data_IF_758737611476
#
_entry.id   IF_758737611476
#
_cell.length_a   1.000
_cell.length_b   1.000
_cell.length_c   1.000
_cell.angle_alpha   90.00
_cell.angle_beta   90.00
_cell.angle_gamma   90.00
#
_symmetry.space_group_name_H-M   'P 1'
#
loop_
_entity.id
_entity.type
_entity.pdbx_description
1 polymer ?
#
# COMPACT_ATOMS: atom_id res chain seq x y z
N UNK A 1 -23.56 -12.39 24.59
CA UNK A 1 -22.16 -12.07 24.69
C UNK A 1 -21.50 -11.37 22.62
N UNK A 2 -21.22 -10.17 22.92
CA UNK A 2 -20.64 -9.80 21.54
C UNK A 2 -19.66 -10.45 21.13
N UNK A 3 -19.66 -11.10 19.86
CA UNK A 3 -18.91 -11.81 19.06
C UNK A 3 -17.54 -11.20 19.31
N UNK A 4 -16.16 -11.82 19.45
CA UNK A 4 -14.85 -11.30 19.50
C UNK A 4 -14.16 -11.28 18.09
N UNK A 5 -13.24 -10.47 17.16
CA UNK A 5 -12.99 -10.93 15.76
C UNK A 5 -11.74 -10.48 15.78
N UNK A 6 -10.48 -11.32 15.14
CA UNK A 6 -8.98 -10.84 15.20
C UNK A 6 -8.77 -10.31 13.21
N UNK A 7 -8.74 -9.37 13.41
CA UNK A 7 -8.11 -8.90 11.76
C UNK A 7 -6.56 -8.62 11.62
N UNK A 8 -6.17 -9.36 10.68
CA UNK A 8 -4.60 -9.56 10.70
C UNK A 8 -4.68 -8.96 9.43
N UNK A 9 -3.63 -7.69 9.86
CA UNK A 9 -3.12 -6.77 8.88
C UNK A 9 -4.21 -5.19 8.61
N UNK A 10 -3.29 -4.41 9.07
CA UNK A 10 -4.10 -3.02 9.24
C UNK A 10 -4.06 -1.96 7.82
N UNK A 11 -4.05 -2.51 6.59
CA UNK A 11 -3.99 -1.90 5.54
C UNK A 11 -5.65 -1.06 5.53
N UNK A 12 -5.60 -0.85 3.80
CA UNK A 12 -6.84 -0.03 4.02
C UNK A 12 -8.36 -0.84 4.05
N UNK A 13 -8.04 -1.94 3.19
CA UNK A 13 -8.88 -3.38 3.54
C UNK A 13 -9.10 -3.72 5.11
N UNK A 14 -8.28 -4.15 6.22
CA UNK A 14 -8.23 -4.15 7.00
C UNK A 14 -9.08 -3.36 8.35
N UNK A 15 -8.78 -2.25 7.89
CA UNK A 15 -8.52 -0.72 8.68
C UNK A 15 -10.16 -0.70 8.29
N UNK A 16 -11.29 -0.25 7.43
CA UNK A 16 -12.04 -0.70 6.71
C UNK A 16 -13.20 -1.78 6.96
N UNK A 17 -12.63 -2.97 7.08
CA UNK A 17 -12.81 -4.02 7.67
C UNK A 17 -13.58 -3.90 9.19
N UNK A 18 -12.81 -3.44 10.10
CA UNK A 18 -12.57 -2.99 10.88
C UNK A 18 -13.62 -1.84 11.35
N UNK A 19 -13.46 -0.95 10.81
CA UNK A 19 -14.66 0.25 10.83
C UNK A 19 -15.99 -0.09 11.24
N UNK A 20 -16.13 -1.27 9.84
CA UNK A 20 -17.65 -1.99 9.82
C UNK A 20 -18.16 -2.56 10.89
N UNK A 21 -17.05 -4.13 11.25
CA UNK A 21 -17.42 -4.90 12.12
C UNK A 21 -17.62 -4.43 13.66
N UNK A 22 -17.01 -3.46 13.97
CA UNK A 22 -16.72 -2.41 15.46
C UNK A 22 -18.36 -2.26 15.90
N UNK A 23 -19.34 -2.45 14.64
CA UNK A 23 -20.61 -1.64 15.70
C UNK A 23 -21.88 -2.59 16.17
N UNK A 24 -21.09 -3.95 15.75
CA UNK A 24 -21.67 -5.13 16.22
C UNK A 24 -20.39 -6.08 16.78
N UNK A 25 -19.53 -5.83 16.98
CA UNK A 25 -18.45 -7.19 17.35
C UNK A 25 -16.98 -6.54 18.19
N UNK A 26 -16.54 -6.78 19.20
CA UNK A 26 -15.38 -6.40 19.56
C UNK A 26 -14.10 -6.48 18.20
N UNK A 27 -13.94 -5.82 18.34
CA UNK A 27 -12.31 -5.84 16.69
C UNK A 27 -11.18 -5.61 17.73
N UNK A 28 -10.37 -6.92 17.11
CA UNK A 28 -8.95 -6.57 17.76
C UNK A 28 -8.00 -6.92 16.38
N UNK A 29 -6.96 -5.43 15.82
CA UNK A 29 -6.60 -5.82 14.80
C UNK A 29 -4.64 -5.99 15.27
N UNK A 30 -4.51 -6.75 13.99
CA UNK A 30 -3.08 -7.03 14.29
C UNK A 30 -2.29 -6.44 13.07
N UNK A 31 -0.52 -5.70 13.37
CA UNK A 31 0.35 -5.41 12.51
C UNK A 31 1.28 -5.51 12.66
N UNK A 32 1.97 -6.52 11.55
CA UNK A 32 3.39 -6.66 11.74
C UNK A 32 4.38 -4.70 11.76
N UNK A 33 3.64 -3.85 11.26
CA UNK A 33 4.42 -2.73 10.79
C UNK A 33 4.38 -1.90 12.39
N UNK A 34 4.84 -0.77 12.27
CA UNK A 34 4.53 0.49 13.17
C UNK A 34 3.37 0.90 13.39
N UNK A 35 2.94 1.32 11.95
CA UNK A 35 1.80 1.97 11.63
C UNK A 35 0.94 1.08 10.80
N UNK A 36 -0.52 1.71 10.31
CA UNK A 36 -1.27 1.38 9.57
C UNK A 36 -1.27 1.38 7.54
N UNK A 37 -1.69 1.34 7.05
CA UNK A 37 -1.95 2.15 5.82
C UNK A 37 -1.33 1.09 4.67
N UNK A 38 -0.67 0.16 5.09
CA UNK A 38 -0.05 -1.25 4.01
C UNK A 38 0.63 -0.54 3.04
N UNK A 39 0.17 -0.27 1.90
CA UNK A 39 0.47 -0.16 0.67
C UNK A 39 0.10 1.16 0.31
N UNK A 40 -0.29 1.96 1.33
CA UNK A 40 -0.81 3.74 0.97
C UNK A 40 0.10 4.00 2.27
N UNK A 41 1.26 3.85 2.18
CA UNK A 41 2.20 4.22 3.77
C UNK A 41 2.84 5.22 2.77
N UNK A 42 3.61 6.33 3.63
CA UNK A 42 4.39 7.53 3.50
C UNK A 42 5.59 7.17 4.81
N UNK A 43 6.67 7.19 4.35
CA UNK A 43 7.74 7.08 4.78
C UNK A 43 8.53 8.64 5.17
N UNK A 44 9.21 8.75 6.09
CA UNK A 44 9.47 9.95 6.39
C UNK A 44 11.32 10.07 7.16
N UNK A 45 12.31 10.88 6.51
CA UNK A 45 13.38 10.81 6.66
C UNK A 45 13.45 12.41 7.05
N UNK A 46 14.00 12.70 8.14
CA UNK A 46 14.42 14.07 8.41
C UNK A 46 13.37 15.12 7.88
N UNK A 47 13.72 15.93 7.22
CA UNK A 47 11.97 16.46 6.80
C UNK A 47 12.07 16.53 5.60
N UNK A 48 12.15 15.00 4.87
CA UNK A 48 12.09 14.15 3.88
C UNK A 48 10.44 13.42 3.91
N UNK A 49 9.44 13.73 2.74
CA UNK A 49 8.13 12.80 3.00
C UNK A 49 7.90 12.44 1.85
N UNK A 50 7.73 10.74 1.66
CA UNK A 50 7.61 9.77 0.50
C UNK A 50 6.62 9.33 0.76
N UNK A 51 5.27 9.33 -0.30
CA UNK A 51 4.22 8.37 -0.65
C UNK A 51 4.88 7.40 -1.22
N UNK A 52 5.63 6.18 -0.69
CA UNK A 52 6.45 5.28 -1.64
C UNK A 52 5.50 3.87 -1.96
N UNK A 53 4.15 4.14 -1.55
CA UNK A 53 3.26 3.09 -1.98
C UNK A 53 2.40 3.71 -3.05
N UNK A 54 1.15 3.83 -2.61
CA UNK A 54 0.27 4.33 -4.10
C UNK A 54 0.88 5.93 -3.78
N UNK A 55 -0.05 6.31 -5.23
CA UNK A 55 0.51 7.68 -5.37
C UNK A 55 -0.66 8.90 -5.24
N UNK A 56 -1.58 8.04 -5.82
CA UNK A 56 -3.18 8.68 -5.90
C UNK A 56 -3.99 7.44 -6.03
N UNK A 57 -5.32 7.61 -5.98
CA UNK A 57 -6.02 6.32 -6.04
C UNK A 57 -7.21 7.33 -7.17
N UNK A 58 -8.29 6.35 -7.09
CA UNK A 58 -9.54 6.93 -8.23
C UNK A 58 -11.11 6.47 -7.17
N UNK A 59 -11.86 7.14 -7.27
CA UNK A 59 -13.03 6.18 -6.99
C UNK A 59 -14.19 6.35 -8.17
N UNK A 60 -14.57 5.21 -8.76
CA UNK A 60 -15.67 4.72 -9.33
C UNK A 60 -16.57 4.52 -9.54
N UNK A 61 -16.96 3.49 -7.98
CA UNK A 61 -18.01 3.18 -7.84
C UNK A 61 -18.88 3.92 -6.81
N UNK A 62 -19.93 3.96 -6.91
CA UNK A 62 -21.47 4.87 -6.10
C UNK A 62 -20.61 4.54 -4.70
N UNK A 63 -20.90 2.96 -4.02
CA UNK A 63 -20.08 2.47 -3.01
C UNK A 63 -19.20 3.54 -2.13
N UNK A 64 -17.79 3.16 -2.84
CA UNK A 64 -16.95 4.00 -2.83
C UNK A 64 -16.68 5.54 -2.56
N UNK A 65 -17.45 5.91 -3.65
CA UNK A 65 -17.59 7.30 -3.28
C UNK A 65 -18.42 8.16 -2.17
N UNK A 66 -19.69 6.99 -1.76
CA UNK A 66 -20.71 7.52 -0.54
C UNK A 66 -19.82 6.98 0.53
N UNK A 67 -18.17 6.12 0.57
CA UNK A 67 -17.51 5.91 1.92
C UNK A 67 -16.08 6.59 1.71
N UNK A 68 -16.52 7.72 0.61
CA UNK A 68 -15.13 8.44 0.90
C UNK A 68 -15.90 9.73 1.40
N UNK A 69 -17.10 10.25 0.92
CA UNK A 69 -18.13 11.76 1.29
C UNK A 69 -17.11 12.45 2.88
N UNK A 70 -17.48 11.67 4.06
CA UNK A 70 -16.83 12.22 5.09
C UNK A 70 -15.71 12.37 4.96
N UNK A 71 -14.73 11.89 4.07
CA UNK A 71 -13.44 12.36 4.56
C UNK A 71 -12.83 13.30 3.21
N UNK A 72 -13.63 13.30 2.14
CA UNK A 72 -13.91 14.50 1.53
C UNK A 72 -14.48 16.05 1.84
N UNK A 73 -15.01 16.20 2.98
CA UNK A 73 -15.78 16.63 3.87
C UNK A 73 -14.43 17.52 4.78
N UNK A 74 -14.03 16.84 5.22
CA UNK A 74 -13.14 16.68 6.39
C UNK A 74 -11.84 17.28 5.51
N UNK A 75 -11.70 17.33 4.46
CA UNK A 75 -10.29 17.03 3.67
C UNK A 75 -9.25 16.61 4.30
N UNK A 76 -9.53 15.27 4.91
CA UNK A 76 -8.68 14.06 5.00
C UNK A 76 -8.33 13.43 3.72
N UNK A 77 -9.07 13.46 2.72
CA UNK A 77 -9.08 13.25 1.28
C UNK A 77 -9.33 14.21 0.00
N UNK A 78 -8.67 14.78 -0.95
CA UNK A 78 -8.80 15.74 -1.86
C UNK A 78 -8.43 15.17 -3.22
N UNK A 79 -8.64 15.84 -3.72
CA UNK A 79 -8.77 15.73 -5.30
C UNK A 79 -6.98 16.59 -5.40
N UNK A 80 -6.36 15.87 -6.16
CA UNK A 80 -5.12 16.32 -6.50
C UNK A 80 -5.26 16.32 -8.09
N UNK A 81 -4.96 17.72 -8.48
CA UNK A 81 -4.77 17.74 -10.12
C UNK A 81 -3.34 18.39 -10.88
N UNK A 82 -2.75 17.06 -11.11
CA UNK A 82 -1.13 17.35 -11.71
C UNK A 82 -1.30 17.39 -12.48
N UNK A 83 -0.05 18.21 -13.35
CA UNK A 83 0.69 18.21 -14.36
C UNK A 83 1.28 17.83 -14.95
N UNK A 84 0.78 16.04 -15.76
CA UNK A 84 1.61 15.11 -15.81
C UNK A 84 2.20 14.74 -17.22
N UNK A 85 3.34 14.50 -17.56
CA UNK A 85 3.92 14.74 -18.82
C UNK A 85 3.99 13.34 -18.92
N UNK A 86 4.45 12.68 -20.56
CA UNK A 86 4.78 11.42 -20.87
C UNK A 86 6.24 11.62 -21.38
N UNK A 87 7.09 10.94 -20.61
CA UNK A 87 8.73 10.77 -20.98
C UNK A 87 8.97 9.43 -21.35
N UNK A 88 10.29 9.63 -22.50
CA UNK A 88 10.43 8.94 -23.49
C UNK A 88 12.06 9.11 -23.60
N UNK A 89 13.07 8.49 -23.30
CA UNK A 89 14.70 9.08 -23.48
C UNK A 89 14.79 9.24 -25.11
N UNK A 90 15.18 10.45 -25.74
CA UNK A 90 15.53 10.91 -26.54
C UNK A 90 14.50 11.41 -27.37
N UNK A 91 13.08 11.80 -26.45
CA UNK A 91 12.16 12.49 -27.37
C UNK A 91 11.97 13.38 -26.42
N UNK A 92 10.75 14.48 -26.90
CA UNK A 92 10.48 15.82 -26.18
C UNK A 92 9.44 15.19 -25.35
N UNK A 93 8.81 15.22 -24.14
CA UNK A 93 7.89 15.02 -22.95
C UNK A 93 6.85 16.00 -23.65
N UNK A 94 5.75 15.23 -23.52
CA UNK A 94 4.53 15.44 -23.95
C UNK A 94 3.46 15.61 -22.93
N UNK A 95 2.68 16.50 -23.00
CA UNK A 95 1.52 16.19 -22.00
C UNK A 95 0.36 15.82 -21.93
N UNK A 96 0.33 14.53 -20.97
CA UNK A 96 -0.74 13.90 -20.78
C UNK A 96 -2.03 13.82 -19.94
N UNK A 97 -3.02 13.92 -21.18
CA UNK A 97 -4.12 14.29 -20.39
C UNK A 97 -4.91 13.03 -19.61
N UNK A 98 -5.96 13.54 -18.56
CA UNK A 98 -6.32 12.75 -17.29
C UNK A 98 -7.46 12.90 -17.32
N UNK A 99 -8.57 12.08 -17.45
CA UNK A 99 -9.98 12.05 -17.94
C UNK A 99 -10.67 12.16 -16.50
N UNK A 100 -10.36 11.03 -15.34
CA UNK A 100 -11.10 11.17 -14.15
C UNK A 100 -10.16 11.54 -12.70
N UNK A 101 -10.39 12.00 -11.47
CA UNK A 101 -10.66 12.44 -10.39
C UNK A 101 -9.34 11.45 -9.58
N UNK A 102 -8.09 12.30 -9.66
CA UNK A 102 -7.40 11.57 -8.93
C UNK A 102 -7.41 12.16 -7.36
N UNK A 103 -7.68 10.99 -6.66
CA UNK A 103 -7.44 11.77 -4.97
C UNK A 103 -6.29 11.17 -4.05
N UNK A 104 -5.94 12.03 -3.53
CA UNK A 104 -5.01 11.69 -2.01
C UNK A 104 -5.20 12.21 -0.69
N UNK A 105 -4.69 11.21 -0.35
CA UNK A 105 -4.62 11.70 1.71
C UNK A 105 -3.91 12.57 1.58
N UNK A 106 -4.23 13.84 3.18
CA UNK A 106 -3.25 15.16 3.57
C UNK A 106 -3.58 14.64 4.98
N UNK A 107 -2.76 14.96 5.42
CA UNK A 107 -1.12 15.53 4.73
C UNK A 107 -0.29 14.92 4.63
N UNK A 108 -0.62 13.27 4.41
CA UNK A 108 0.10 11.84 4.14
C UNK A 108 -0.89 10.90 3.63
N UNK A 109 -0.55 10.21 2.65
CA UNK A 109 -1.21 9.19 2.08
C UNK A 109 -1.81 7.78 3.18
N UNK A 110 -1.05 8.00 4.20
CA UNK A 110 -1.22 7.45 5.75
C UNK A 110 -2.23 8.17 6.15
N UNK A 111 -2.69 9.31 5.86
CA UNK A 111 -4.19 9.72 6.49
C UNK A 111 -5.14 9.23 6.70
N UNK A 112 -5.39 8.68 5.45
CA UNK A 112 -6.63 8.24 5.19
C UNK A 112 -6.98 6.89 6.27
N UNK A 113 -6.08 5.66 6.29
CA UNK A 113 -5.87 5.11 7.05
C UNK A 113 -5.93 5.04 8.43
N UNK A 114 -5.49 6.36 8.74
CA UNK A 114 -5.18 6.47 10.32
C UNK A 114 -6.52 7.38 10.76
N UNK A 115 -7.24 7.92 10.14
CA UNK A 115 -8.68 8.05 10.25
C UNK A 115 -9.90 7.11 10.49
N UNK A 116 -9.53 6.72 9.71
CA UNK A 116 -10.57 5.21 9.68
C UNK A 116 -10.47 4.17 10.68
N UNK A 117 -8.80 4.33 10.98
CA UNK A 117 -8.40 3.23 12.07
C UNK A 117 -8.68 3.77 13.54
N UNK A 118 -8.59 5.23 13.75
CA UNK A 118 -8.28 5.82 14.99
C UNK A 118 -8.91 5.42 16.34
N UNK A 119 -9.97 4.69 16.45
CA UNK A 119 -10.54 4.43 17.17
C UNK A 119 -10.71 2.69 17.68
N UNK A 120 -9.57 2.43 16.80
CA UNK A 120 -9.19 0.60 16.89
C UNK A 120 -8.61 0.45 18.40
N UNK A 121 -8.47 -0.92 18.69
CA UNK A 121 -7.85 -1.80 19.11
C UNK A 121 -6.43 -2.15 18.44
N UNK A 122 -5.37 -1.82 17.79
CA UNK A 122 -4.43 -2.21 17.01
C UNK A 122 -3.12 -2.59 17.55
N UNK A 123 -2.45 -3.75 17.58
CA UNK A 123 -1.25 -4.21 18.19
C UNK A 123 -0.69 -4.36 17.23
N UNK A 124 0.56 -3.19 17.05
CA UNK A 124 1.29 -2.69 16.03
C UNK A 124 2.68 -3.70 16.55
N UNK A 125 3.52 -3.58 15.83
CA UNK A 125 4.95 -4.54 15.63
C UNK A 125 4.55 -6.00 15.87
N UNK A 126 3.03 -6.31 15.75
CA UNK A 126 2.98 -8.32 15.93
C UNK A 126 2.39 -8.46 14.48
N UNK A 127 3.42 -9.50 14.24
CA UNK A 127 3.33 -10.32 12.94
C UNK A 127 2.45 -11.76 13.64
N UNK A 128 1.48 -12.38 12.88
CA UNK A 128 0.86 -13.39 13.24
C UNK A 128 1.67 -14.54 12.29
N UNK A 129 2.43 -15.42 13.14
CA UNK A 129 2.98 -16.36 12.33
C UNK A 129 1.90 -17.88 11.95
N UNK A 130 0.87 -17.93 13.16
CA UNK A 130 -0.01 -19.46 13.34
C UNK A 130 -1.31 -18.68 14.00
N UNK A 131 -1.99 -19.54 13.83
CA UNK A 131 -3.07 -18.99 14.23
C UNK A 131 -4.02 -20.87 14.75
N UNK A 132 -4.38 -21.02 16.24
CA UNK A 132 -5.04 -22.35 16.29
C UNK A 132 -6.20 -21.86 17.04
N UNK A 133 -7.29 -23.26 17.29
CA UNK A 133 -8.65 -23.29 18.02
C UNK A 133 -8.02 -24.23 19.34
N UNK A 134 -8.55 -23.41 20.13
CA UNK A 134 -8.46 -23.95 22.04
C UNK A 134 -10.13 -23.73 22.57
N UNK A 135 -10.79 -24.87 22.22
CA UNK A 135 -12.18 -24.46 23.48
C UNK A 135 -13.49 -23.53 22.14
N UNK A 136 -12.70 -24.00 20.74
CA UNK A 136 -14.04 -23.50 19.61
C UNK A 136 -13.16 -21.95 19.52
N UNK A 137 -12.67 -21.45 20.38
CA UNK A 137 -12.39 -20.10 20.07
C UNK A 137 -10.86 -20.31 19.51
N UNK A 138 -10.21 -19.04 18.44
CA UNK A 138 -9.00 -18.68 18.36
C UNK A 138 -7.89 -17.73 19.08
N UNK A 139 -6.66 -18.58 19.03
CA UNK A 139 -5.74 -17.92 19.48
C UNK A 139 -4.59 -17.72 18.49
N UNK A 140 -3.77 -16.39 18.88
CA UNK A 140 -2.75 -16.01 17.26
C UNK A 140 -1.72 -16.12 18.01
N UNK A 141 -0.77 -16.50 17.34
CA UNK A 141 1.10 -16.45 17.78
C UNK A 141 1.51 -15.81 17.04
N UNK A 142 2.34 -14.99 17.93
CA UNK A 142 3.76 -14.35 17.06
C UNK A 142 5.15 -14.82 17.78
N UNK A 143 6.04 -15.22 17.25
CA UNK A 143 7.15 -16.02 17.96
C UNK A 143 7.31 -16.94 19.01
N UNK A 144 6.57 -17.56 18.61
CA UNK A 144 6.10 -18.91 19.65
C UNK A 144 5.72 -18.06 20.91
N UNK A 145 4.94 -17.02 20.67
CA UNK A 145 4.02 -16.85 21.79
C UNK A 145 2.45 -16.35 21.41
N UNK A 146 1.46 -16.50 22.49
CA UNK A 146 0.36 -16.49 22.46
C UNK A 146 0.30 -14.32 22.36
N UNK A 147 -0.36 -14.04 21.51
CA UNK A 147 -0.54 -12.31 21.73
C UNK A 147 -2.01 -12.16 21.29
N UNK A 148 -2.72 -13.41 21.20
CA UNK A 148 -3.88 -12.62 21.38
C UNK A 148 -4.71 -14.28 21.37
N UNK A 149 -6.10 -14.17 22.32
CA UNK A 149 -6.95 -15.22 22.46
C UNK A 149 -8.53 -15.07 22.84
N UNK A 150 -9.37 -16.42 22.29
CA UNK A 150 -10.93 -16.07 23.02
C UNK A 150 -11.28 -15.69 22.07
N UNK A 151 -10.91 -15.02 20.52
CA UNK A 151 -11.92 -15.20 18.78
C UNK A 151 -12.65 -16.57 18.43
N UNK A 152 -13.77 -15.53 17.76
CA UNK A 152 -15.26 -16.03 17.91
C UNK A 152 -14.19 -16.46 15.68
N UNK A 153 -13.96 -15.30 15.48
CA UNK A 153 -13.40 -14.96 14.09
C UNK A 153 -12.15 -14.96 13.77
N UNK A 154 -11.27 -15.42 12.95
CA UNK A 154 -10.05 -14.56 12.41
C UNK A 154 -10.09 -14.17 11.13
N UNK A 155 -9.90 -12.89 10.63
CA UNK A 155 -9.88 -12.28 9.49
C UNK A 155 -8.62 -12.00 8.74
N UNK A 156 -7.99 -12.39 7.62
CA UNK A 156 -7.21 -12.11 7.28
C UNK A 156 -7.11 -10.76 6.20
N UNK A 157 -6.44 -9.75 6.36
CA UNK A 157 -6.51 -8.38 5.18
C UNK A 157 -5.21 -8.12 4.68
N UNK A 158 -4.48 -9.31 4.67
CA UNK A 158 -2.67 -9.15 3.68
C UNK A 158 -2.77 -9.63 2.98
N UNK A 159 -1.79 -9.82 2.15
CA UNK A 159 -1.69 -10.08 0.67
C UNK A 159 -1.69 -11.61 0.73
N UNK A 160 -2.65 -12.04 -0.52
CA UNK A 160 -3.08 -13.69 -0.53
C UNK A 160 -1.75 -14.89 -0.37
N UNK A 161 -0.51 -14.40 -0.94
CA UNK A 161 0.56 -15.39 -0.41
C UNK A 161 1.37 -15.18 1.14
N UNK A 162 0.90 -14.12 2.05
CA UNK A 162 1.21 -14.30 3.24
C UNK A 162 -0.35 -14.36 3.86
N UNK A 163 -1.39 -14.64 3.62
CA UNK A 163 -2.77 -15.37 3.89
C UNK A 163 -2.37 -16.91 3.45
N UNK A 164 -1.72 -17.12 2.87
CA UNK A 164 -2.06 -18.71 2.63
C UNK A 164 -0.56 -19.40 3.32
N UNK A 165 0.53 -18.57 3.67
CA UNK A 165 1.23 -19.00 4.19
C UNK A 165 1.02 -19.19 5.71
N UNK A 166 0.16 -18.35 6.16
CA UNK A 166 -0.50 -17.89 7.83
C UNK A 166 -1.16 -19.31 8.05
N UNK A 167 -2.01 -19.42 7.16
CA UNK A 167 -3.19 -20.82 6.99
C UNK A 167 -2.75 -21.95 6.57
N UNK A 168 -2.12 -21.92 5.79
CA UNK A 168 -0.90 -23.33 5.64
C UNK A 168 -0.40 -24.12 7.10
N UNK A 169 0.74 -22.69 7.46
CA UNK A 169 1.41 -23.10 8.60
C UNK A 169 0.41 -23.60 10.08
N UNK A 170 -1.28 -23.21 9.74
CA UNK A 170 -2.20 -23.36 10.89
C UNK A 170 -3.00 -24.25 10.30
N UNK A 171 -2.39 -25.80 9.53
CA UNK A 171 -3.32 -26.67 9.06
C UNK A 171 -4.95 -26.13 8.30
N UNK A 172 -4.63 -24.77 7.99
CA UNK A 172 -6.35 -24.36 7.30
C UNK A 172 -6.01 -24.09 5.96
N UNK A 173 -7.17 -24.52 4.64
CA UNK A 173 -7.01 -24.69 3.23
C UNK A 173 -8.04 -23.58 3.51
N UNK A 174 -8.23 -22.47 2.55
CA UNK A 174 -9.09 -21.43 2.17
C UNK A 174 -9.10 -21.69 0.00
N UNK A 175 -10.15 -21.92 -0.16
CA UNK A 175 -10.26 -22.06 -1.86
C UNK A 175 -9.98 -20.31 -2.16
N UNK A 176 -9.57 -20.36 -3.35
CA UNK A 176 -9.10 -18.98 -4.54
C UNK A 176 -7.65 -18.04 -3.91
N UNK A 177 -7.21 -18.80 -2.61
CA UNK A 177 -5.83 -18.25 -2.53
C UNK A 177 -4.50 -18.72 -3.44
N UNK A 178 -4.77 -19.22 -4.04
CA UNK A 178 -3.69 -19.81 -4.44
C UNK A 178 -3.41 -20.00 -6.21
N UNK A 179 -4.58 -19.16 -6.58
CA UNK A 179 -4.43 -18.26 -7.90
C UNK A 179 -4.22 -16.94 -7.94
N UNK A 180 -3.97 -16.55 -6.98
CA UNK A 180 -3.73 -15.23 -6.86
C UNK A 180 -1.95 -14.75 -7.49
N UNK A 181 -2.04 -13.36 -8.22
CA UNK A 181 -0.56 -13.46 -8.36
C UNK A 181 -0.19 -12.43 -8.34
N UNK A 182 0.88 -12.03 -7.97
CA UNK A 182 1.40 -10.27 -7.62
C UNK A 182 2.16 -10.16 -9.12
N UNK A 183 2.72 -8.86 -9.31
CA UNK A 183 3.59 -7.96 -10.01
C UNK A 183 4.35 -7.28 -8.92
N UNK A 184 5.84 -7.18 -8.89
CA UNK A 184 6.52 -6.12 -7.73
C UNK A 184 6.50 -4.72 -8.17
N UNK A 185 7.36 -4.21 -7.63
CA UNK A 185 7.83 -2.88 -7.77
C UNK A 185 8.88 -2.52 -6.62
N UNK A 186 9.71 -1.96 -7.06
CA UNK A 186 10.82 -1.00 -6.65
C UNK A 186 9.67 0.66 -6.50
N UNK A 187 10.09 0.88 -5.17
CA UNK A 187 10.11 2.66 -4.69
C UNK A 187 11.44 3.21 -4.24
N UNK A 188 11.77 4.12 -5.10
CA UNK A 188 13.32 4.55 -5.24
C UNK A 188 12.44 6.01 -4.59
N UNK A 189 13.04 6.57 -3.27
CA UNK A 189 12.73 7.82 -3.01
C UNK A 189 14.07 8.79 -2.96
N UNK A 190 13.93 9.85 -3.15
CA UNK A 190 14.67 10.82 -3.65
C UNK A 190 14.13 12.59 -3.14
N UNK A 191 15.18 12.64 -2.12
CA UNK A 191 15.14 14.21 -1.38
C UNK A 191 16.24 14.50 -1.96
N UNK A 192 15.85 16.27 -2.37
CA UNK A 192 16.38 16.92 -3.31
C UNK A 192 17.05 17.94 -2.32
N UNK A 193 18.73 18.24 -2.37
CA UNK A 193 19.01 19.60 -1.52
C UNK A 193 18.68 20.99 -2.33
N UNK A 194 18.34 21.18 -3.48
CA UNK A 194 18.60 22.32 -3.86
C UNK A 194 16.93 22.34 -4.44
N UNK A 195 16.32 23.53 -4.94
CA UNK A 195 14.94 23.69 -5.62
C UNK A 195 15.08 23.50 -7.31
N UNK A 196 15.14 22.11 -7.93
CA UNK A 196 15.55 21.69 -8.80
C UNK A 196 14.40 22.08 -9.72
N UNK A 197 14.07 22.88 -10.68
CA UNK A 197 12.74 23.29 -10.87
C UNK A 197 12.17 22.15 -12.22
N UNK A 198 11.48 20.98 -11.78
CA UNK A 198 10.60 20.05 -12.71
C UNK A 198 9.56 21.21 -12.98
N UNK A 199 8.87 20.92 -14.51
CA UNK A 199 7.96 21.09 -15.68
C UNK A 199 6.65 20.35 -15.66
N UNK A 200 6.91 19.47 -14.22
CA UNK A 200 5.70 18.59 -13.89
C UNK A 200 5.33 17.92 -12.63
N UNK A 201 4.42 17.49 -12.29
CA UNK A 201 3.68 17.08 -11.01
C UNK A 201 3.88 15.48 -10.73
N UNK A 202 4.12 15.05 -11.84
CA UNK A 202 3.98 13.20 -12.17
C UNK A 202 4.50 13.10 -13.40
N UNK A 203 5.12 11.95 -13.94
CA UNK A 203 5.30 11.59 -15.10
C UNK A 203 5.28 10.01 -15.76
N UNK A 204 4.60 9.81 -16.60
CA UNK A 204 4.38 7.91 -17.09
C UNK A 204 5.54 8.20 -17.91
N UNK A 205 6.53 7.02 -17.56
CA UNK A 205 8.12 7.28 -18.52
C UNK A 205 7.86 5.82 -19.23
N UNK A 206 8.40 5.52 -20.26
CA UNK A 206 8.08 4.76 -21.39
C UNK A 206 9.45 4.42 -21.51
N UNK A 207 9.71 2.69 -21.97
CA UNK A 207 11.01 2.07 -22.88
C UNK A 207 11.80 2.31 -21.57
N UNK A 208 12.04 2.09 -20.07
CA UNK A 208 12.08 2.59 -19.44
C UNK A 208 12.23 1.40 -17.78
N UNK A 209 13.32 0.84 -17.50
CA UNK A 209 13.12 0.38 -15.97
C UNK A 209 12.15 1.42 -15.13
N UNK A 210 12.02 2.34 -15.36
CA UNK A 210 10.93 3.43 -14.54
C UNK A 210 9.89 3.01 -15.37
N UNK A 211 8.96 3.50 -14.57
CA UNK A 211 7.50 3.59 -14.77
C UNK A 211 6.49 4.93 -14.83
N UNK A 212 6.84 5.51 -13.31
CA UNK A 212 6.62 6.50 -13.20
C UNK A 212 7.16 7.26 -11.64
N UNK A 213 7.09 8.55 -12.21
CA UNK A 213 7.96 10.08 -11.32
C UNK A 213 6.89 10.74 -10.61
N UNK A 214 6.73 10.61 -9.45
CA UNK A 214 6.09 11.81 -8.89
C UNK A 214 7.06 12.64 -8.09
N UNK A 215 6.48 14.07 -8.17
CA UNK A 215 7.09 15.17 -7.25
C UNK A 215 6.24 15.15 -6.01
N UNK A 216 6.71 14.31 -5.14
CA UNK A 216 5.99 13.88 -3.59
C UNK A 216 5.60 15.26 -2.89
N UNK A 217 6.16 15.99 -2.81
CA UNK A 217 6.76 17.82 -2.71
C UNK A 217 5.08 18.35 -3.49
N UNK A 218 4.85 18.71 -4.22
CA UNK A 218 3.50 19.17 -5.54
C UNK A 218 2.24 18.51 -4.97
N UNK A 219 1.97 17.78 -3.73
CA UNK A 219 0.88 17.41 -3.20
C UNK A 219 0.71 17.99 -2.04
N UNK A 220 -0.53 18.37 -1.89
CA UNK A 220 -1.18 19.05 -1.21
C UNK A 220 -0.72 18.53 0.54
N UNK A 221 -0.34 19.91 1.14
CA UNK A 221 0.02 18.86 2.69
C UNK A 221 1.06 18.49 2.84
N UNK A 222 2.01 17.89 1.94
CA UNK A 222 3.66 17.17 1.94
C UNK A 222 4.46 18.57 2.46
N UNK A 223 5.37 18.11 3.29
CA UNK A 223 6.88 18.84 3.06
C UNK A 223 6.55 19.81 2.09
N UNK A 224 7.39 20.85 2.00
CA UNK A 224 8.05 21.69 1.08
C UNK A 224 9.19 21.65 0.71
N UNK A 225 9.84 20.47 1.41
CA UNK A 225 11.25 19.95 0.80
C UNK A 225 11.00 19.41 -0.35
N UNK A 226 11.57 19.33 -1.68
CA UNK A 226 11.95 18.49 -2.69
C UNK A 226 11.86 17.39 -2.65
N UNK A 227 10.90 16.60 -2.92
CA UNK A 227 11.08 15.17 -3.11
C UNK A 227 10.30 14.66 -3.92
N UNK A 228 10.86 12.81 -4.59
CA UNK A 228 10.62 12.56 -5.34
C UNK A 228 10.57 10.91 -4.87
N UNK A 229 9.48 10.24 -6.04
CA UNK A 229 8.82 8.81 -5.77
C UNK A 229 9.39 8.36 -6.88
N UNK A 230 9.52 7.44 -7.31
CA UNK A 230 10.07 6.98 -8.26
C UNK A 230 9.30 5.47 -8.11
N UNK A 231 8.74 5.14 -9.00
CA UNK A 231 8.56 3.45 -9.35
C UNK A 231 9.19 2.75 -10.50
N UNK A 232 8.98 1.83 -10.19
CA UNK A 232 9.84 0.88 -11.05
C UNK A 232 8.83 0.32 -12.37
N UNK A 233 8.95 -0.06 -13.72
CA UNK A 233 8.01 -0.98 -13.80
C UNK A 233 8.12 -2.56 -13.48
N UNK A 234 6.87 -2.77 -13.45
CA UNK A 234 6.97 -4.22 -12.72
C UNK A 234 7.18 -5.22 -13.96
N UNK A 235 8.18 -5.40 -14.76
CA UNK A 235 8.56 -6.39 -15.81
C UNK A 235 10.01 -6.05 -14.59
N UNK A 236 10.77 -5.07 -15.07
CA UNK A 236 12.06 -4.97 -14.61
C UNK A 236 12.16 -5.16 -13.51
N UNK A 237 11.33 -4.71 -12.56
CA UNK A 237 11.15 -5.32 -10.70
C UNK A 237 10.90 -6.55 -10.92
N UNK A 238 10.42 -7.10 -11.74
CA UNK A 238 10.40 -8.85 -11.80
C UNK A 238 11.77 -9.62 -11.74
N UNK A 239 12.64 -9.05 -13.23
CA UNK A 239 13.84 -9.45 -13.61
C UNK A 239 14.91 -9.28 -12.70
N UNK A 240 14.51 -8.25 -11.49
CA UNK A 240 15.41 -7.69 -10.53
C UNK A 240 15.36 -7.99 -9.27
N UNK A 241 14.18 -8.68 -8.81
CA UNK A 241 13.63 -9.12 -7.19
C UNK A 241 14.66 -9.28 -6.24
N UNK A 242 15.30 -10.22 -6.64
CA UNK A 242 15.96 -11.24 -6.17
C UNK A 242 17.46 -10.44 -6.22
N UNK A 243 17.93 -8.98 -6.52
CA UNK A 243 19.05 -8.53 -6.40
C UNK A 243 19.24 -7.74 -5.29
N UNK A 244 20.95 -7.30 -5.06
CA UNK A 244 20.57 -6.58 -3.99
C UNK A 244 19.76 -5.03 -4.06
N UNK A 245 20.11 -4.65 -2.54
CA UNK A 245 19.06 -3.38 -2.57
C UNK A 245 19.63 -2.03 -2.91
N UNK A 246 21.00 -2.14 -3.22
CA UNK A 246 21.86 -0.86 -3.65
C UNK A 246 22.43 -1.35 -5.03
N UNK A 247 22.44 -2.56 -5.98
CA UNK A 247 22.97 -2.39 -7.38
C UNK A 247 20.81 -2.01 -8.17
N UNK A 248 20.12 -2.15 -7.05
CA UNK A 248 18.91 -1.41 -7.79
C UNK A 248 18.29 -0.37 -7.56
N UNK A 249 18.59 0.31 -6.47
CA UNK A 249 19.06 1.52 -6.13
C UNK A 249 19.92 2.68 -7.21
N UNK A 250 21.09 2.22 -7.62
CA UNK A 250 21.94 2.93 -8.27
C UNK A 250 21.32 2.46 -10.31
N UNK A 251 20.92 1.59 -10.12
CA UNK A 251 20.27 1.42 -12.22
C UNK A 251 19.31 2.44 -11.86
N UNK A 252 17.94 2.45 -10.74
CA UNK A 252 16.94 3.66 -10.55
C UNK A 252 17.46 4.89 -11.04
N UNK A 253 18.59 5.19 -9.94
CA UNK A 253 19.02 6.79 -9.94
C UNK A 253 19.60 7.08 -10.81
N UNK A 254 20.22 6.40 -11.63
CA UNK A 254 21.28 6.73 -13.21
C UNK A 254 20.28 6.42 -14.01
N UNK A 255 18.90 5.78 -14.05
CA UNK A 255 18.32 6.44 -14.86
C UNK A 255 17.26 7.51 -14.67
N UNK A 256 16.75 7.65 -13.67
CA UNK A 256 16.48 8.99 -13.19
C UNK A 256 17.22 10.11 -13.54
N UNK A 257 18.55 10.22 -12.95
CA UNK A 257 19.35 10.93 -13.74
C UNK A 257 19.45 11.08 -14.87
N UNK A 258 19.27 10.58 -15.91
CA UNK A 258 19.33 10.87 -17.04
C UNK A 258 18.07 11.18 -17.56
N UNK A 259 17.08 10.99 -17.36
CA UNK A 259 15.75 11.04 -17.72
C UNK A 259 14.92 12.72 -17.50
N UNK A 260 15.50 13.35 -16.46
CA UNK A 260 15.38 14.26 -15.91
C UNK A 260 16.48 15.48 -15.85
N UNK A 261 17.20 15.56 -16.02
CA UNK A 261 18.71 15.87 -16.11
C UNK A 261 19.06 16.32 -14.85
N UNK A 262 18.68 15.57 -13.66
CA UNK A 262 19.32 15.79 -12.50
C UNK A 262 21.18 15.59 -12.53
N UNK A 263 21.64 16.23 -11.46
CA UNK A 263 23.00 15.72 -11.31
C UNK A 263 23.27 14.86 -9.59
N UNK A 264 24.54 13.98 -9.19
CA UNK A 264 24.37 13.80 -8.24
C UNK A 264 24.39 14.80 -7.11
N UNK A 265 24.72 16.09 -7.11
CA UNK A 265 24.79 16.54 -6.26
C UNK A 265 23.26 17.40 -5.54
N UNK A 266 22.90 17.30 -6.44
CA UNK A 266 21.17 17.71 -6.20
C UNK A 266 20.77 16.70 -5.68
N UNK A 267 20.81 15.41 -5.00
CA UNK A 267 20.39 14.39 -4.18
C UNK A 267 20.96 14.17 -3.00
N UNK A 268 19.97 14.53 -2.17
CA UNK A 268 20.45 14.54 -0.38
C UNK A 268 20.11 13.62 0.33
N UNK A 269 18.83 12.84 -0.44
CA UNK A 269 18.45 11.38 0.63
C UNK A 269 17.94 10.57 -0.93
N UNK A 270 18.54 9.11 0.03
CA UNK A 270 18.10 7.96 -1.17
C UNK A 270 17.62 6.75 -0.46
N UNK A 271 16.73 6.57 -0.37
CA UNK A 271 16.12 5.32 0.03
C UNK A 271 15.46 4.38 -1.15
N UNK A 272 15.31 3.33 -0.62
CA UNK A 272 14.44 1.72 -1.33
C UNK A 272 13.58 1.42 -0.85
N UNK A 273 12.46 1.11 -1.19
CA UNK A 273 11.44 -0.15 -0.69
C UNK A 273 11.34 -0.79 -1.70
N UNK A 274 11.19 -2.30 -1.22
CA UNK A 274 11.33 -3.47 -2.11
C UNK A 274 9.76 -3.61 -1.99
N UNK A 275 8.58 -4.02 -2.68
CA UNK A 275 7.19 -4.20 -2.96
C UNK A 275 6.84 -5.49 -3.57
N UNK A 276 7.32 -6.55 -2.54
CA UNK A 276 6.85 -7.67 -3.87
C UNK A 276 5.54 -8.62 -4.41
N UNK A 277 4.93 -7.85 -3.21
CA UNK A 277 3.23 -7.67 -3.46
C UNK A 277 2.88 -6.16 -4.49
N UNK A 278 3.28 -5.78 -4.76
CA UNK A 278 2.80 -4.11 -5.08
C UNK A 278 1.50 -4.48 -5.95
N UNK A 279 1.02 -5.54 -7.13
CA UNK A 279 -0.06 -4.96 -7.85
C UNK A 279 -0.22 -6.33 -8.26
N UNK A 280 -1.69 -6.43 -7.78
CA UNK A 280 -2.30 -7.98 -7.95
C UNK A 280 -2.11 -8.13 -9.93
N UNK A 281 -1.80 -9.06 -10.38
CA UNK A 281 -1.69 -9.57 -11.68
C UNK A 281 -2.40 -9.99 -12.00
N UNK A 282 -2.92 -11.36 -11.21
CA UNK A 282 -4.50 -12.42 -11.22
C UNK A 282 -5.08 -12.20 -10.11
N UNK A 283 -5.95 -12.26 -10.26
CA UNK A 283 -6.97 -11.69 -8.54
C UNK A 283 -7.82 -12.82 -9.14
N UNK A 284 -8.26 -13.62 -7.09
CA UNK A 284 -8.96 -14.92 -7.35
C UNK A 284 -10.14 -14.90 -7.81
N UNK A 285 -10.94 -13.37 -8.00
CA UNK A 285 -12.06 -13.21 -8.73
C UNK A 285 -13.57 -13.70 -7.63
N UNK A 286 -13.16 -13.45 -6.09
CA UNK A 286 -14.19 -13.83 -5.26
C UNK A 286 -14.23 -12.77 -4.27
N UNK A 287 -15.43 -12.31 -3.99
CA UNK A 287 -15.60 -10.84 -3.22
C UNK A 287 -14.68 -11.26 -1.84
N UNK A 288 -14.77 -12.31 -1.66
CA UNK A 288 -13.96 -12.67 0.01
C UNK A 288 -13.84 -14.57 -0.24
N UNK A 289 -12.82 -14.51 0.18
CA UNK A 289 -12.48 -15.84 0.75
C UNK A 289 -13.01 -16.39 2.29
N UNK A 290 -13.86 -17.10 2.52
CA UNK A 290 -15.05 -17.61 3.45
C UNK A 290 -14.94 -19.33 3.46
N UNK A 291 -14.67 -19.12 4.93
CA UNK A 291 -14.72 -20.83 5.83
C UNK A 291 -15.84 -20.39 6.61
N UNK A 292 -16.84 -20.71 7.05
CA UNK A 292 -17.67 -20.24 8.12
C UNK A 292 -17.41 -21.29 9.06
N UNK A 293 -17.50 -22.70 9.01
CA UNK A 293 -17.57 -23.91 9.74
C UNK A 293 -16.21 -23.65 10.86
N UNK A 294 -15.39 -23.43 9.98
CA UNK A 294 -14.12 -22.91 10.88
C UNK A 294 -13.93 -21.62 11.14
N UNK A 295 -14.87 -20.48 11.25
CA UNK A 295 -14.78 -19.31 11.15
C UNK A 295 -13.69 -18.17 11.03
N UNK A 296 -13.12 -18.30 9.84
CA UNK A 296 -12.13 -18.00 8.99
C UNK A 296 -12.18 -17.20 8.02
N UNK A 297 -12.22 -16.43 7.40
CA UNK A 297 -12.48 -15.31 6.04
C UNK A 297 -10.69 -14.61 5.68
N UNK A 298 -10.81 -14.64 4.30
CA UNK A 298 -9.57 -13.44 3.98
C UNK A 298 -10.62 -12.85 2.96
N UNK A 299 -9.76 -11.64 2.97
CA UNK A 299 -10.23 -10.26 1.95
C UNK A 299 -8.84 -9.25 1.78
N UNK A 300 -9.19 -8.50 0.34
CA UNK A 300 -7.96 -7.70 0.10
C UNK A 300 -8.34 -7.50 -1.29
N UNK A 301 -7.24 -6.19 -1.94
CA UNK A 301 -7.52 -6.03 -3.25
C UNK A 301 -7.01 -6.85 -3.88
N UNK A 302 -6.90 -8.12 -3.15
CA UNK A 302 -6.45 -9.36 -4.37
C UNK A 302 -8.31 -10.46 -5.12
N UNK A 303 -9.16 -9.70 -3.84
CA UNK A 303 -9.85 -10.39 -4.58
C UNK A 303 -10.92 -10.14 -5.66
N UNK A 304 -10.96 -8.84 -6.17
CA UNK A 304 -11.42 -8.23 -7.42
C UNK A 304 -10.22 -7.62 -8.34
N UNK A 305 -9.23 -7.32 -7.39
CA UNK A 305 -8.44 -6.32 -8.47
C UNK A 305 -7.53 -5.60 -7.49
N UNK A 306 -6.48 -5.02 -8.15
CA UNK A 306 -5.33 -3.97 -7.66
C UNK A 306 -5.90 -2.64 -7.91
N UNK A 307 -7.12 -2.00 -6.71
CA UNK A 307 -6.91 -1.00 -6.75
C UNK A 307 -6.91 -0.43 -5.13
N UNK A 308 -7.21 0.51 -4.93
CA UNK A 308 -7.53 1.07 -3.47
C UNK A 308 -9.10 1.11 -3.19
N UNK A 309 -9.38 1.22 -3.96
CA UNK A 309 -11.27 1.22 -3.90
C UNK A 309 -11.32 -0.18 -4.18
#
# INVERSE_FOLDING_TARGET
>A
MSQSIAIIGSGLSGSVLAYYLQKSANVSLFEKSQGVSGRMSTRSFADFEFDHGAQFFTARSNKFNEFLLPYLEDRTVVEWKPKILTLEKGKDPFKRLWYEPHYIAQPKMTSLCKAIASSKDIKFKTRIDKIFQKNGRWSLVSSDEIVGEGYCWVISATPAIQTRELFDASGISLNGLSEVNYSPCFSLMVGLSSPVQLNFDAALVKNSPIKWIAVNSSKIGRSTHKTLVIHSSNSWAQDNLERELSYVQDQLLSELISLIGLTEVDVDHIDLARWRYAKVSKASNQEVCLNPSLKVAACGDWCLGSRVE
#
